data_IF_728587512089
#
_entry.id   IF_728587512089
#
_cell.length_a   1.000
_cell.length_b   1.000
_cell.length_c   1.000
_cell.angle_alpha   90.00
_cell.angle_beta   90.00
_cell.angle_gamma   90.00
#
_symmetry.space_group_name_H-M   'P 1'
#
loop_
_entity.id
_entity.type
_entity.pdbx_description
1 polymer ?
#
# COMPACT_ATOMS: atom_id res chain seq x y z
N UNK A 1 -29.22 10.79 -50.28
CA UNK A 1 -28.49 9.17 -50.67
C UNK A 1 -27.00 9.96 -50.67
N UNK A 2 -26.44 9.09 -49.45
CA UNK A 2 -25.32 9.19 -49.00
C UNK A 2 -24.56 9.64 -47.00
N UNK A 3 -24.95 9.09 -46.59
CA UNK A 3 -24.28 7.55 -45.66
C UNK A 3 -24.71 7.52 -44.29
N UNK A 4 -24.90 6.42 -43.66
CA UNK A 4 -24.79 6.28 -42.61
C UNK A 4 -23.45 5.94 -42.34
N UNK A 5 -22.36 6.25 -41.10
CA UNK A 5 -21.20 5.55 -40.89
C UNK A 5 -21.11 5.80 -39.51
N UNK A 6 -20.45 5.26 -38.79
CA UNK A 6 -19.55 4.99 -37.36
C UNK A 6 -20.50 5.57 -35.63
N UNK A 7 -21.20 4.33 -35.82
CA UNK A 7 -21.65 4.78 -34.31
C UNK A 7 -20.79 2.85 -33.71
N UNK A 8 -19.77 2.83 -33.44
CA UNK A 8 -19.03 1.82 -32.87
C UNK A 8 -17.92 2.46 -31.81
N UNK A 9 -18.07 2.82 -30.99
CA UNK A 9 -16.77 2.50 -29.81
C UNK A 9 -17.34 2.75 -28.34
N UNK A 10 -18.03 2.17 -27.77
CA UNK A 10 -18.08 2.19 -26.52
C UNK A 10 -18.04 0.76 -25.63
N UNK A 11 -17.36 -0.42 -26.03
CA UNK A 11 -17.38 -1.70 -25.98
C UNK A 11 -16.08 -2.15 -24.99
N UNK A 12 -14.94 -0.93 -25.00
CA UNK A 12 -13.61 -1.23 -24.19
C UNK A 12 -13.23 -0.96 -23.00
N UNK A 13 -14.46 0.19 -22.23
CA UNK A 13 -14.50 0.50 -21.00
C UNK A 13 -14.92 -0.32 -20.17
N UNK A 14 -16.08 -1.41 -20.50
CA UNK A 14 -16.69 -1.69 -19.21
C UNK A 14 -15.83 -3.00 -19.12
N UNK A 15 -15.15 -3.71 -19.67
CA UNK A 15 -13.93 -5.06 -19.33
C UNK A 15 -12.73 -4.55 -18.48
N UNK A 16 -12.43 -3.49 -18.54
CA UNK A 16 -11.43 -3.18 -17.39
C UNK A 16 -12.24 -2.68 -16.07
N UNK A 17 -13.38 -2.49 -15.84
CA UNK A 17 -14.30 -2.78 -14.22
C UNK A 17 -14.65 -3.36 -13.78
N UNK A 18 -15.03 -4.42 -14.66
CA UNK A 18 -15.45 -5.59 -13.99
C UNK A 18 -14.17 -6.19 -13.56
N UNK A 19 -13.00 -6.72 -14.41
CA UNK A 19 -11.60 -7.07 -13.53
C UNK A 19 -11.40 -6.33 -12.59
N UNK A 20 -11.35 -5.24 -12.74
CA UNK A 20 -10.48 -4.61 -11.35
C UNK A 20 -10.92 -4.55 -10.01
N UNK A 21 -12.67 -4.92 -10.32
CA UNK A 21 -13.40 -5.51 -9.19
C UNK A 21 -13.63 -6.46 -8.93
N UNK A 22 -13.66 -7.78 -9.44
CA UNK A 22 -13.54 -9.16 -9.57
C UNK A 22 -12.18 -9.39 -8.53
N UNK A 23 -11.13 -8.57 -8.98
CA UNK A 23 -9.94 -9.10 -8.62
C UNK A 23 -9.83 -8.33 -7.10
N UNK A 24 -10.00 -7.39 -6.38
CA UNK A 24 -10.40 -6.85 -5.62
C UNK A 24 -11.19 -7.90 -4.23
N UNK A 25 -12.22 -8.33 -5.21
CA UNK A 25 -13.27 -9.50 -4.76
C UNK A 25 -12.59 -10.67 -4.09
N UNK A 26 -11.57 -11.34 -5.01
CA UNK A 26 -10.43 -12.70 -4.63
C UNK A 26 -9.75 -12.29 -3.83
N UNK A 27 -8.80 -11.31 -3.95
CA UNK A 27 -7.93 -10.62 -2.86
C UNK A 27 -8.45 -10.88 -1.51
N UNK A 28 -9.71 -10.22 -1.51
CA UNK A 28 -10.62 -10.00 -0.24
C UNK A 28 -11.27 -10.93 0.76
N UNK A 29 -11.44 -12.09 -0.14
CA UNK A 29 -11.93 -13.67 0.30
C UNK A 29 -10.13 -13.83 0.64
N UNK A 30 -9.77 -14.21 0.20
CA UNK A 30 -8.24 -14.62 0.51
C UNK A 30 -7.54 -14.04 1.94
N UNK A 31 -8.25 -12.73 1.74
CA UNK A 31 -7.89 -12.31 3.24
C UNK A 31 -8.85 -12.80 4.40
N UNK A 32 -10.08 -13.31 4.13
CA UNK A 32 -11.21 -13.33 5.13
C UNK A 32 -10.99 -14.79 5.41
N UNK A 33 -10.78 -15.46 4.35
CA UNK A 33 -10.07 -16.81 4.74
C UNK A 33 -8.65 -17.33 5.76
N UNK A 34 -7.88 -15.76 5.55
CA UNK A 34 -6.69 -15.51 6.18
C UNK A 34 -7.07 -15.41 8.09
N UNK A 35 -8.05 -15.01 8.05
CA UNK A 35 -8.32 -14.94 9.87
C UNK A 35 -8.22 -16.53 10.27
N UNK A 36 -9.21 -17.67 9.47
CA UNK A 36 -8.96 -18.85 10.35
C UNK A 36 -7.43 -19.41 10.32
N UNK A 37 -6.41 -19.33 9.21
CA UNK A 37 -5.10 -19.23 9.28
C UNK A 37 -4.56 -18.26 10.48
N UNK A 38 -4.79 -17.36 11.03
CA UNK A 38 -4.47 -15.95 12.01
C UNK A 38 -4.66 -16.54 13.67
N UNK A 39 -5.91 -17.48 13.23
CA UNK A 39 -6.39 -18.30 14.57
C UNK A 39 -5.70 -19.53 15.20
N UNK A 40 -4.51 -20.15 13.82
CA UNK A 40 -3.90 -21.12 14.21
C UNK A 40 -2.59 -20.90 14.91
N UNK A 41 -2.19 -19.42 14.39
CA UNK A 41 -1.10 -18.85 14.14
C UNK A 41 -0.23 -18.47 15.89
N UNK A 42 -1.77 -17.78 16.16
CA UNK A 42 -1.28 -17.10 17.37
C UNK A 42 -1.89 -18.52 18.77
N UNK A 43 -0.91 -18.02 19.45
CA UNK A 43 -0.69 -18.98 20.69
C UNK A 43 -0.26 -18.35 21.81
N UNK A 44 -0.56 -19.19 23.12
CA UNK A 44 -0.02 -18.25 24.64
C UNK A 44 1.45 -17.99 24.42
N UNK A 45 2.84 -18.07 23.15
CA UNK A 45 3.82 -17.68 23.68
C UNK A 45 3.94 -16.40 22.79
N UNK A 46 3.07 -16.47 21.65
CA UNK A 46 3.27 -15.50 20.50
C UNK A 46 2.37 -14.08 20.37
N UNK A 47 1.30 -14.44 21.28
CA UNK A 47 0.06 -13.64 20.65
C UNK A 47 0.51 -11.78 21.00
N UNK A 48 0.97 -11.82 21.83
CA UNK A 48 2.03 -10.13 21.98
C UNK A 48 2.81 -9.78 20.70
N UNK A 49 3.45 -10.52 20.52
CA UNK A 49 4.30 -10.58 19.34
C UNK A 49 3.56 -10.19 17.94
N UNK A 50 2.37 -10.99 18.03
CA UNK A 50 1.56 -10.91 16.88
C UNK A 50 0.35 -9.64 16.85
N UNK A 51 0.72 -9.01 18.27
CA UNK A 51 0.17 -7.31 18.21
C UNK A 51 -1.35 -7.68 18.76
N UNK A 52 -1.16 -8.89 19.97
CA UNK A 52 -2.97 -9.28 20.72
C UNK A 52 -2.44 -8.55 21.88
N UNK A 53 -3.61 -8.29 22.98
CA UNK A 53 -3.79 -8.06 24.70
C UNK A 53 -3.76 -9.38 25.35
N UNK A 54 -4.68 -10.61 24.34
CA UNK A 54 -5.31 -11.64 25.06
C UNK A 54 -5.29 -12.66 23.98
N UNK A 55 -5.45 -14.31 23.85
CA UNK A 55 -5.94 -14.79 22.85
C UNK A 55 -7.69 -15.00 22.77
N UNK A 56 -8.55 -14.34 23.40
CA UNK A 56 -9.49 -14.63 23.55
C UNK A 56 -10.17 -13.20 22.55
N UNK A 57 -9.23 -12.28 22.07
CA UNK A 57 -9.37 -11.46 20.98
C UNK A 57 -8.96 -12.00 19.69
N UNK A 58 -8.31 -12.99 19.36
CA UNK A 58 -8.04 -13.35 18.08
C UNK A 58 -9.08 -13.86 17.14
N UNK A 59 -9.83 -14.34 18.50
CA UNK A 59 -11.69 -15.10 17.78
C UNK A 59 -12.22 -14.04 17.24
N UNK A 60 -12.55 -12.49 17.68
CA UNK A 60 -13.22 -11.52 17.54
C UNK A 60 -12.38 -10.77 16.29
N UNK A 61 -11.09 -11.42 15.34
CA UNK A 61 -10.23 -10.24 14.17
C UNK A 61 -11.61 -10.20 13.20
N UNK A 62 -11.87 -8.95 12.80
CA UNK A 62 -12.05 -8.69 11.56
C UNK A 62 -11.63 -7.89 10.76
N UNK A 63 -11.42 -7.91 9.52
CA UNK A 63 -10.45 -7.04 8.71
C UNK A 63 -10.61 -5.57 8.50
N UNK A 64 -9.77 -4.73 8.20
CA UNK A 64 -10.07 -3.93 8.36
C UNK A 64 -9.59 -3.19 6.84
N UNK A 65 -10.10 -1.67 6.55
CA UNK A 65 -9.85 -0.99 5.23
C UNK A 65 -8.47 -1.45 4.37
N UNK A 66 -8.65 -2.22 2.97
CA UNK A 66 -7.63 -2.49 2.30
C UNK A 66 -6.16 -1.32 2.09
N UNK A 67 -5.11 -1.85 1.58
CA UNK A 67 -3.79 -0.42 1.56
C UNK A 67 -3.52 -1.35 0.76
N UNK A 68 -3.75 -0.97 -1.12
CA UNK A 68 -2.95 -0.93 -1.87
C UNK A 68 -1.15 -0.67 -1.74
N UNK A 69 -0.40 -1.70 -2.22
CA UNK A 69 1.07 -1.03 -2.01
C UNK A 69 1.48 -0.94 -3.74
N UNK A 70 2.40 -0.28 -3.50
CA UNK A 70 3.15 0.32 -5.21
C UNK A 70 4.55 0.45 -4.60
N UNK A 71 5.19 -0.10 -5.65
CA UNK A 71 6.59 -0.17 -5.71
C UNK A 71 7.17 1.14 -6.48
N UNK A 72 8.07 2.10 -6.22
CA UNK A 72 9.26 2.67 -6.87
C UNK A 72 10.48 2.20 -6.80
N UNK A 73 10.62 1.45 -8.64
CA UNK A 73 11.72 0.81 -8.74
C UNK A 73 13.20 1.31 -8.37
N UNK A 74 14.11 1.30 -8.49
CA UNK A 74 15.51 1.74 -8.31
C UNK A 74 15.99 2.44 -10.02
N UNK A 75 15.85 1.44 -10.82
CA UNK A 75 16.18 1.53 -12.21
C UNK A 75 15.19 3.02 -12.64
N UNK A 76 14.16 2.50 -12.87
CA UNK A 76 13.25 4.26 -12.95
C UNK A 76 12.96 5.18 -12.34
N UNK A 77 13.56 5.14 -10.75
CA UNK A 77 14.19 6.42 -9.96
C UNK A 77 15.86 6.92 -10.79
N UNK A 78 16.17 5.96 -11.16
CA UNK A 78 17.75 6.32 -12.14
C UNK A 78 17.78 7.16 -12.79
N UNK A 79 16.42 7.12 -13.66
CA UNK A 79 15.92 7.60 -15.21
C UNK A 79 15.35 9.25 -14.47
N UNK A 80 14.66 9.34 -13.43
CA UNK A 80 13.61 10.38 -13.13
C UNK A 80 14.16 11.38 -13.28
N UNK A 81 13.82 12.28 -13.87
CA UNK A 81 14.33 13.52 -13.62
C UNK A 81 13.09 14.93 -13.09
N UNK A 82 13.96 15.49 -12.34
CA UNK A 82 13.03 16.48 -11.43
C UNK A 82 12.02 17.49 -12.38
N UNK A 83 11.15 17.60 -11.68
CA UNK A 83 9.63 18.22 -12.35
C UNK A 83 8.78 17.38 -13.76
N UNK A 84 9.46 15.80 -14.10
CA UNK A 84 8.51 14.89 -14.41
C UNK A 84 7.70 14.10 -13.79
N UNK A 85 6.48 14.04 -14.62
CA UNK A 85 5.58 13.40 -13.65
C UNK A 85 5.60 12.20 -13.05
N UNK A 86 5.60 12.16 -11.41
CA UNK A 86 6.35 11.23 -10.38
C UNK A 86 5.23 10.10 -10.28
N UNK A 87 3.73 10.30 -10.91
CA UNK A 87 2.79 9.24 -10.79
C UNK A 87 3.67 7.69 -11.24
N UNK A 88 4.07 8.34 -12.80
CA UNK A 88 4.64 6.97 -13.64
C UNK A 88 5.30 6.27 -12.53
N UNK A 89 5.74 6.76 -11.87
CA UNK A 89 6.79 5.93 -10.56
C UNK A 89 6.51 4.83 -10.71
N UNK A 90 5.30 4.96 -9.62
CA UNK A 90 4.40 3.79 -9.39
C UNK A 90 3.59 2.82 -10.01
N UNK A 91 4.29 1.19 -9.42
CA UNK A 91 4.37 0.04 -10.41
C UNK A 91 2.82 -0.60 -9.24
N UNK A 92 2.72 -0.97 -9.41
CA UNK A 92 1.88 -2.05 -8.81
C UNK A 92 2.44 -3.34 -7.70
N UNK A 93 2.39 -2.86 -7.11
CA UNK A 93 3.27 -4.36 -6.29
C UNK A 93 2.19 -6.05 -6.64
N UNK A 94 1.14 -5.80 -7.16
CA UNK A 94 0.02 -6.92 -7.33
C UNK A 94 0.20 -7.05 -5.68
N UNK A 95 0.14 -6.20 -4.56
CA UNK A 95 0.16 -6.79 -3.01
C UNK A 95 -0.89 -5.93 -1.95
N UNK A 96 -1.90 -6.21 -1.49
CA UNK A 96 -3.29 -5.69 -0.77
C UNK A 96 -2.36 -6.22 1.03
N UNK A 97 -2.39 -5.12 1.57
CA UNK A 97 -1.90 -5.08 2.54
C UNK A 97 -3.79 -4.99 3.88
N UNK A 98 -4.05 -6.38 3.81
CA UNK A 98 -5.65 -5.96 5.16
C UNK A 98 -5.05 -5.71 6.59
N UNK A 99 -5.64 -4.95 6.93
CA UNK A 99 -5.41 -4.73 8.78
C UNK A 99 -6.14 -5.84 9.64
N UNK A 100 -5.93 -6.49 10.29
CA UNK A 100 -6.19 -6.87 11.22
C UNK A 100 -7.10 -5.97 12.60
N UNK A 101 -8.03 -6.23 12.75
CA UNK A 101 -9.03 -5.68 13.78
C UNK A 101 -9.36 -6.36 15.16
N UNK A 102 -9.39 -5.82 16.45
CA UNK A 102 -10.15 -6.14 17.33
C UNK A 102 -10.65 -5.27 18.35
N UNK A 103 -12.02 -4.89 18.17
CA UNK A 103 -12.39 -3.99 19.23
C UNK A 103 -12.36 -2.63 18.32
N UNK A 104 -12.74 -2.83 16.92
CA UNK A 104 -11.54 -1.74 15.60
C UNK A 104 -10.65 -1.35 15.92
N UNK A 105 -10.12 -1.90 16.92
CA UNK A 105 -8.37 -1.58 16.85
C UNK A 105 -7.34 -2.25 16.35
N UNK A 106 -6.59 -1.59 15.87
CA UNK A 106 -5.51 -2.27 14.77
C UNK A 106 -4.43 -2.92 15.38
N UNK A 107 -4.23 -4.31 14.99
CA UNK A 107 -3.81 -5.39 16.25
C UNK A 107 -2.58 -5.80 15.14
N UNK A 108 -2.63 -5.97 13.98
CA UNK A 108 -2.19 -7.20 13.11
C UNK A 108 -2.74 -7.23 11.72
N UNK A 109 -1.81 -7.75 10.59
CA UNK A 109 -2.18 -8.03 9.55
C UNK A 109 -1.76 -8.99 8.61
N UNK A 110 -2.38 -9.32 7.41
CA UNK A 110 -2.24 -9.70 6.36
C UNK A 110 -1.82 -9.58 5.52
N UNK A 111 -0.55 -9.59 4.28
CA UNK A 111 -0.68 -9.51 3.53
C UNK A 111 -0.65 -10.56 2.32
N UNK A 112 -1.27 -10.04 1.31
CA UNK A 112 -1.99 -10.84 -0.02
C UNK A 112 -1.42 -10.00 -0.85
N UNK A 113 -0.99 -11.15 -1.83
CA UNK A 113 0.15 -10.95 -2.98
C UNK A 113 -0.84 -11.83 -4.13
N UNK A 114 -0.51 -11.18 -5.66
CA UNK A 114 -0.66 -12.00 -6.56
C UNK A 114 0.65 -12.74 -7.07
N UNK A 115 0.61 -14.52 -7.04
CA UNK A 115 1.24 -15.16 -7.16
C UNK A 115 0.94 -16.18 -8.72
N UNK A 116 1.76 -15.97 -9.75
CA UNK A 116 1.64 -16.13 -10.62
C UNK A 116 0.11 -16.32 -11.54
N UNK A 117 -0.79 -15.80 -10.86
CA UNK A 117 -1.48 -14.78 -11.50
C UNK A 117 -3.02 -15.12 -10.43
N UNK A 118 -2.74 -15.69 -9.41
CA UNK A 118 -3.60 -16.28 -7.98
C UNK A 118 -3.18 -15.32 -6.94
N UNK A 119 -3.98 -15.02 -6.01
CA UNK A 119 -4.27 -13.82 -5.15
C UNK A 119 -3.76 -14.98 -3.84
N UNK A 120 -2.49 -15.03 -3.08
CA UNK A 120 -1.97 -15.93 -2.18
C UNK A 120 -1.88 -15.20 -0.78
N UNK A 121 -2.27 -15.68 0.86
CA UNK A 121 -1.68 -14.79 2.16
C UNK A 121 -0.10 -15.09 2.03
N UNK A 122 0.74 -13.97 1.87
CA UNK A 122 2.14 -14.80 1.83
C UNK A 122 2.83 -13.80 2.96
N UNK A 123 2.29 -13.17 3.98
CA UNK A 123 2.48 -12.25 5.01
C UNK A 123 1.72 -12.70 6.59
N UNK A 124 2.07 -12.65 7.14
CA UNK A 124 0.92 -12.64 8.69
C UNK A 124 1.62 -11.87 9.84
N UNK A 125 0.73 -11.19 10.44
CA UNK A 125 1.85 -10.55 11.82
C UNK A 125 1.79 -8.83 11.29
N UNK A 126 3.17 -8.23 11.62
CA UNK A 126 3.12 -6.60 12.00
C UNK A 126 3.31 -5.70 12.07
N UNK A 127 2.45 -6.19 13.86
CA UNK A 127 1.58 -5.41 14.43
C UNK A 127 2.27 -3.74 14.57
N UNK A 128 3.61 -3.79 14.79
CA UNK A 128 4.22 -2.36 15.25
C UNK A 128 3.79 -1.70 13.36
N UNK A 129 4.20 -1.89 12.55
CA UNK A 129 4.56 -1.49 10.81
C UNK A 129 3.09 -1.16 10.34
N UNK A 130 1.88 -1.97 10.85
CA UNK A 130 0.33 -1.79 9.87
C UNK A 130 0.33 -0.67 11.08
N UNK A 131 0.37 -0.10 12.55
CA UNK A 131 -0.28 0.47 13.34
C UNK A 131 0.40 1.83 12.96
N UNK A 132 1.68 1.81 12.52
CA UNK A 132 2.81 3.08 12.40
C UNK A 132 1.65 3.31 10.71
N UNK A 133 1.43 2.64 9.82
CA UNK A 133 0.55 3.28 8.44
C UNK A 133 -0.57 3.38 8.81
N UNK A 134 -1.43 2.51 9.47
CA UNK A 134 -2.52 3.18 9.66
C UNK A 134 -2.75 4.26 10.58
N UNK A 135 -2.06 4.65 11.44
CA UNK A 135 -2.03 5.74 12.04
C UNK A 135 -1.70 7.07 11.28
N UNK A 136 -0.75 6.76 10.54
CA UNK A 136 -0.70 7.62 9.65
C UNK A 136 -1.34 7.97 8.03
N UNK A 137 -1.62 6.77 7.76
CA UNK A 137 -2.81 6.94 6.99
C UNK A 137 -4.31 7.76 7.09
N UNK A 138 -4.69 7.60 8.00
CA UNK A 138 -6.01 7.83 9.23
C UNK A 138 -5.88 9.19 9.47
N UNK A 139 -4.56 9.77 9.98
CA UNK A 139 -4.45 11.01 10.24
C UNK A 139 -4.22 11.92 8.84
N UNK A 140 -3.84 11.57 8.13
CA UNK A 140 -3.47 12.00 6.55
C UNK A 140 -4.82 12.90 5.96
N UNK A 141 -5.56 11.51 6.06
CA UNK A 141 -7.39 11.66 5.72
C UNK A 141 -8.00 12.74 6.48
N UNK A 142 -7.91 12.32 8.09
CA UNK A 142 -8.69 13.17 8.77
C UNK A 142 -7.88 14.91 8.12
N UNK A 143 -6.91 14.85 7.57
CA UNK A 143 -6.39 16.45 7.92
C UNK A 143 -6.59 17.00 6.40
N UNK A 144 -6.94 16.50 5.57
CA UNK A 144 -7.13 16.53 3.96
C UNK A 144 -8.84 16.20 3.62
N UNK A 145 -9.25 15.80 4.36
CA UNK A 145 -10.85 15.66 3.89
C UNK A 145 -11.06 14.10 3.01
N UNK A 146 -9.97 14.05 2.02
CA UNK A 146 -9.91 13.05 1.53
C UNK A 146 -10.12 11.65 2.27
N UNK A 147 -10.59 10.62 1.41
CA UNK A 147 -11.38 8.95 2.20
C UNK A 147 -10.27 8.28 2.71
N UNK A 148 -10.31 7.57 3.49
CA UNK A 148 -9.22 6.67 4.06
C UNK A 148 -8.36 5.28 2.66
N UNK A 149 -9.83 5.43 1.75
CA UNK A 149 -9.73 4.51 1.04
C UNK A 149 -8.84 4.99 -0.12
N UNK A 150 -8.31 6.22 -0.29
CA UNK A 150 -8.13 6.71 -1.31
C UNK A 150 -6.32 6.79 -1.30
N UNK A 151 -5.93 6.54 -0.12
CA UNK A 151 -4.46 6.27 0.69
C UNK A 151 -3.92 4.92 0.24
N UNK A 152 -2.28 5.01 -0.51
CA UNK A 152 -2.01 3.82 -1.07
C UNK A 152 -1.08 3.82 0.27
N UNK A 153 0.11 2.72 0.05
CA UNK A 153 1.29 2.21 0.52
C UNK A 153 2.51 2.36 -0.68
N UNK A 154 3.58 2.65 -0.61
CA UNK A 154 4.40 3.09 -1.60
C UNK A 154 5.87 2.73 -0.92
N UNK A 155 6.48 1.89 -1.39
CA UNK A 155 7.63 1.03 -1.19
C UNK A 155 8.99 2.15 -2.16
N UNK A 156 10.10 2.25 -1.25
CA UNK A 156 11.20 2.38 -2.19
C UNK A 156 12.27 1.51 -1.79
N UNK A 157 12.18 0.01 -2.08
CA UNK A 157 12.76 -1.15 -1.26
C UNK A 157 14.07 -0.83 -1.30
N UNK A 158 15.24 -0.80 -2.44
CA UNK A 158 16.21 -0.63 -2.17
C UNK A 158 16.71 0.65 -1.58
N UNK A 159 15.70 1.69 -0.93
CA UNK A 159 16.31 2.40 0.21
C UNK A 159 15.38 2.04 1.41
N UNK A 160 15.06 0.84 1.20
CA UNK A 160 14.30 1.20 2.68
C UNK A 160 13.29 1.92 3.31
N UNK A 161 13.03 2.72 1.85
CA UNK A 161 11.92 4.38 3.12
C UNK A 161 10.48 3.52 2.29
N UNK A 162 9.81 3.76 3.17
CA UNK A 162 8.17 3.75 3.08
C UNK A 162 6.98 4.74 3.27
N UNK A 163 6.24 4.63 2.79
CA UNK A 163 5.49 5.98 2.71
C UNK A 163 3.83 6.07 2.29
N UNK A 164 2.80 6.67 3.16
CA UNK A 164 1.14 6.89 2.65
C UNK A 164 1.55 7.86 1.45
N UNK A 165 0.88 7.13 0.49
CA UNK A 165 0.84 7.84 -0.86
C UNK A 165 -0.44 8.35 -0.86
N UNK A 166 -0.95 9.39 -1.70
CA UNK A 166 -1.96 10.20 -2.27
C UNK A 166 -1.63 10.96 -3.43
N UNK A 167 -2.99 11.45 -3.84
CA UNK A 167 -3.30 12.35 -4.73
C UNK A 167 -3.52 13.48 -4.60
N UNK A 168 -3.50 14.98 -4.22
CA UNK A 168 -4.23 16.03 -4.52
C UNK A 168 -3.77 16.86 -5.44
N UNK A 169 -5.04 17.26 -6.30
CA UNK A 169 -4.88 18.96 -7.42
C UNK A 169 -4.15 18.03 -8.88
N UNK A 170 -4.24 16.29 -8.95
CA UNK A 170 -3.03 15.63 -9.70
C UNK A 170 -1.62 15.36 -9.13
N UNK A 171 -1.00 15.97 -8.27
CA UNK A 171 -0.10 15.65 -7.17
C UNK A 171 0.41 14.63 -6.66
N UNK A 172 1.09 14.08 -7.01
CA UNK A 172 0.91 13.00 -5.70
C UNK A 172 2.31 13.07 -4.67
N UNK A 173 1.37 12.89 -3.33
CA UNK A 173 1.92 13.31 -2.00
C UNK A 173 2.52 12.17 -1.40
N UNK A 174 3.57 12.26 -0.86
CA UNK A 174 3.88 11.06 0.23
C UNK A 174 4.32 11.27 1.39
N UNK A 175 3.99 10.69 2.60
CA UNK A 175 3.91 11.07 3.65
C UNK A 175 4.62 9.70 4.13
N UNK A 176 5.90 10.03 4.66
CA UNK A 176 6.83 9.21 5.09
C UNK A 176 6.69 8.24 6.88
N UNK A 177 6.63 7.18 6.85
CA UNK A 177 6.34 6.06 7.63
C UNK A 177 7.48 6.45 8.81
N UNK A 178 8.30 6.83 8.45
CA UNK A 178 9.98 7.04 9.79
C UNK A 178 10.66 8.19 9.53
N UNK A 179 10.88 8.59 10.48
CA UNK A 179 12.08 9.57 10.44
C UNK A 179 13.68 9.07 9.39
N UNK A 180 13.74 9.84 8.75
CA UNK A 180 14.81 9.54 7.88
C UNK A 180 16.26 10.72 7.63
N UNK A 181 16.88 10.81 8.60
CA UNK A 181 18.09 12.13 8.71
C UNK A 181 18.92 12.28 7.69
N UNK A 182 18.48 11.09 6.62
CA UNK A 182 19.84 11.57 5.74
C UNK A 182 19.43 12.06 4.46
N UNK A 183 17.57 11.95 4.50
CA UNK A 183 17.07 12.87 3.38
C UNK A 183 16.26 14.04 3.99
N UNK A 184 16.20 14.13 5.26
CA UNK A 184 15.54 15.28 6.04
C UNK A 184 13.72 14.78 5.99
N UNK A 185 13.74 13.66 6.22
CA UNK A 185 12.13 12.94 5.96
C UNK A 185 11.91 13.05 7.19
N UNK A 186 10.57 13.47 7.62
CA UNK A 186 10.13 13.03 9.19
C UNK A 186 8.68 12.28 9.11
N UNK A 187 8.24 11.27 9.87
CA UNK A 187 7.02 10.66 10.12
C UNK A 187 5.95 11.42 10.18
N UNK A 188 4.98 11.50 9.26
CA UNK A 188 4.04 11.84 9.17
C UNK A 188 3.93 12.83 8.65
N UNK A 189 5.04 13.91 8.30
CA UNK A 189 4.89 14.64 7.39
C UNK A 189 4.78 14.66 5.80
N UNK A 190 3.58 15.44 5.34
CA UNK A 190 3.72 15.28 3.66
C UNK A 190 4.54 15.69 3.07
N UNK A 191 5.30 15.39 1.64
CA UNK A 191 5.88 15.92 1.23
C UNK A 191 5.35 15.94 -0.16
N UNK A 192 5.71 16.77 -1.08
CA UNK A 192 5.07 16.58 -2.71
C UNK A 192 6.14 15.15 -3.13
N UNK A 193 6.08 14.59 -3.95
CA UNK A 193 6.79 13.45 -4.62
C UNK A 193 7.59 13.53 -5.37
N UNK A 194 7.78 14.93 -6.38
CA UNK A 194 8.90 15.57 -6.52
C UNK A 194 10.12 15.82 -5.61
N UNK A 195 9.62 16.14 -4.67
CA UNK A 195 10.79 16.79 -3.69
C UNK A 195 11.55 15.55 -3.02
N UNK A 196 10.65 14.21 -2.61
CA UNK A 196 11.12 12.87 -1.88
C UNK A 196 12.02 12.74 -3.12
N UNK A 197 11.56 12.53 -4.33
CA UNK A 197 12.29 11.77 -5.45
C UNK A 197 13.28 12.54 -5.69
N UNK A 198 13.52 13.96 -5.93
CA UNK A 198 14.63 14.63 -5.84
C UNK A 198 15.84 14.56 -4.60
N UNK A 199 15.22 14.74 -3.54
CA UNK A 199 15.70 14.39 -2.53
C UNK A 199 16.69 13.02 -2.32
N UNK A 200 16.25 12.12 -2.86
CA UNK A 200 17.08 10.60 -2.48
C UNK A 200 17.72 10.19 -3.71
N UNK A 201 17.14 10.52 -4.96
CA UNK A 201 18.43 10.83 -6.38
C UNK A 201 19.59 10.76 -5.92
N UNK A 202 20.47 11.21 -5.15
CA UNK A 202 21.67 11.34 -5.11
C UNK A 202 22.10 9.87 -4.70
N UNK A 203 21.35 9.53 -3.53
CA UNK A 203 21.14 8.25 -3.13
C UNK A 203 20.81 6.64 -4.04
N UNK A 204 19.98 6.90 -4.71
CA UNK A 204 19.91 6.24 -6.01
C UNK A 204 20.92 6.22 -6.94
N UNK A 205 21.87 6.95 -7.22
CA UNK A 205 22.36 6.72 -8.72
C UNK A 205 24.13 6.24 -7.92
N UNK A 206 24.09 6.47 -6.29
CA UNK A 206 25.39 6.06 -6.10
C UNK A 206 25.34 4.45 -5.38
N UNK A 207 23.92 4.04 -5.50
CA UNK A 207 23.10 2.67 -4.62
C UNK A 207 23.55 1.54 -5.61
N UNK A 208 24.34 0.50 -5.21
CA UNK A 208 25.05 -0.62 -5.52
C UNK A 208 24.08 -1.99 -6.25
N UNK A 209 22.58 -1.79 -6.27
CA UNK A 209 21.29 -2.12 -6.73
C UNK A 209 21.04 -2.75 -5.23
N UNK A 210 21.81 -3.17 -4.61
CA UNK A 210 20.94 -4.23 -3.28
C UNK A 210 20.14 -3.71 -2.11
N UNK A 211 19.56 -4.44 -1.85
CA UNK A 211 18.38 -3.50 -0.51
C UNK A 211 19.79 -3.07 0.43
N UNK A 212 18.98 -2.35 1.23
CA UNK A 212 19.94 -1.52 2.42
C UNK A 212 18.82 -1.82 3.30
#
# INVERSE_FOLDING_TARGET
MRLLMALLLPWLVMIAHANAQSDNNESQKVASESMVTLRKLVNGQNYKAMGFESLDKVSAVALGEPIRVFLVQLDQLREYKPGSDSNKLLIDADKIIYPFTAREQIRSSVVVEKIQGAWNATNFGGPHLIKILANIRRNASDSTGIPVSSYIAVQVPALNLYFIGHCTDKELMLTPLLDDPSFGFKAGRTISAIDVFTAILPSVKEHNGLPR
#
